data_IF_297879045192
#
_entry.id   IF_297879045192
#
_cell.length_a   1.000
_cell.length_b   1.000
_cell.length_c   1.000
_cell.angle_alpha   90.00
_cell.angle_beta   90.00
_cell.angle_gamma   90.00
#
_symmetry.space_group_name_H-M   'P 1'
#
loop_
_entity.id
_entity.type
_entity.pdbx_description
1 polymer ?
#
# COMPACT_ATOMS: atom_id res chain seq x y z
N UNK A 1 -7.79 -6.97 -3.04
CA UNK A 1 -9.14 -7.15 -2.49
C UNK A 1 -9.64 -8.52 -2.80
N UNK A 2 -10.16 -9.49 -1.99
CA UNK A 2 -10.92 -10.85 -2.25
C UNK A 2 -11.93 -10.48 -3.61
N UNK A 3 -11.64 -11.87 -3.93
CA UNK A 3 -12.88 -12.01 -4.86
C UNK A 3 -14.01 -12.44 -4.78
N UNK A 4 -15.19 -11.66 -5.44
CA UNK A 4 -15.85 -11.25 -5.20
C UNK A 4 -16.88 -11.74 -6.32
N UNK A 5 -18.31 -11.87 -6.38
CA UNK A 5 -18.43 -11.89 -7.81
C UNK A 5 -18.85 -10.50 -8.12
N UNK A 6 -19.16 -9.61 -7.44
CA UNK A 6 -19.43 -8.27 -8.35
C UNK A 6 -17.58 -7.49 -9.21
N UNK A 7 -16.73 -8.63 -9.09
CA UNK A 7 -15.38 -8.61 -9.34
C UNK A 7 -15.28 -9.07 -10.91
N UNK A 8 -16.40 -9.73 -10.81
CA UNK A 8 -16.29 -10.78 -12.06
C UNK A 8 -16.90 -9.70 -13.29
N UNK A 9 -16.41 -9.69 -14.65
CA UNK A 9 -17.25 -9.51 -15.88
C UNK A 9 -18.51 -10.54 -16.43
N UNK A 10 -19.24 -10.23 -16.61
CA UNK A 10 -21.03 -11.31 -16.99
C UNK A 10 -20.97 -10.87 -18.36
N UNK A 11 -21.29 -11.83 -18.88
CA UNK A 11 -22.09 -11.91 -20.53
C UNK A 11 -23.73 -11.88 -20.14
N UNK A 12 -24.36 -11.45 -21.24
CA UNK A 12 -25.96 -11.29 -21.43
C UNK A 12 -26.66 -11.98 -20.61
N UNK A 13 -26.07 -13.42 -20.65
CA UNK A 13 -26.67 -14.48 -20.46
C UNK A 13 -26.34 -14.55 -18.60
N UNK A 14 -25.77 -13.65 -18.06
CA UNK A 14 -24.98 -13.99 -16.80
C UNK A 14 -23.62 -14.71 -16.27
N UNK A 15 -23.42 -15.15 -17.22
CA UNK A 15 -22.32 -16.20 -16.99
C UNK A 15 -21.22 -15.54 -16.73
N UNK A 16 -19.96 -15.58 -15.98
CA UNK A 16 -18.23 -15.17 -16.14
C UNK A 16 -17.99 -15.10 -17.59
N UNK A 17 -17.65 -14.30 -17.97
CA UNK A 17 -16.64 -13.70 -19.17
C UNK A 17 -15.44 -14.69 -18.76
N UNK A 18 -14.58 -15.44 -19.20
CA UNK A 18 -13.13 -15.71 -20.06
C UNK A 18 -12.14 -15.18 -20.71
N UNK A 19 -10.87 -14.77 -20.62
CA UNK A 19 -10.23 -14.86 -21.42
C UNK A 19 -9.36 -16.03 -22.29
N UNK A 20 -8.78 -15.82 -23.12
CA UNK A 20 -7.82 -16.54 -24.59
C UNK A 20 -7.48 -18.13 -23.35
N UNK A 21 -6.54 -17.66 -21.89
CA UNK A 21 -5.83 -18.37 -21.20
C UNK A 21 -6.94 -19.30 -20.24
N UNK A 22 -8.02 -18.63 -20.03
CA UNK A 22 -9.25 -19.68 -19.77
C UNK A 22 -9.47 -18.90 -18.06
N UNK A 23 -8.81 -17.48 -18.06
CA UNK A 23 -8.69 -17.25 -16.49
C UNK A 23 -9.84 -15.75 -16.72
N UNK A 24 -10.92 -16.34 -15.41
CA UNK A 24 -11.76 -15.28 -15.47
C UNK A 24 -11.72 -13.72 -15.88
N UNK A 25 -12.82 -12.78 -16.66
CA UNK A 25 -12.51 -11.56 -16.24
C UNK A 25 -13.15 -10.46 -15.16
N UNK A 26 -12.34 -9.77 -14.85
CA UNK A 26 -12.90 -8.59 -14.04
C UNK A 26 -13.53 -7.11 -14.30
N UNK A 27 -13.73 -7.38 -13.45
CA UNK A 27 -14.30 -5.67 -13.95
C UNK A 27 -13.35 -4.61 -12.64
N UNK A 28 -11.72 -3.96 -13.87
CA UNK A 28 -11.46 -2.86 -13.13
C UNK A 28 -11.49 -2.07 -11.94
N UNK A 29 -13.01 -1.51 -12.42
CA UNK A 29 -13.61 -0.25 -11.56
C UNK A 29 -14.25 -0.80 -9.86
N UNK A 30 -14.83 -1.79 -10.14
CA UNK A 30 -15.43 -2.60 -9.17
C UNK A 30 -14.32 -3.22 -8.22
N UNK A 31 -13.22 -3.65 -8.73
CA UNK A 31 -11.73 -4.04 -8.12
C UNK A 31 -11.55 -3.35 -7.25
N UNK A 32 -11.04 -2.28 -7.87
CA UNK A 32 -10.50 -0.39 -7.55
C UNK A 32 -11.37 0.18 -6.26
N UNK A 33 -13.31 -0.13 -6.64
CA UNK A 33 -13.47 0.71 -5.60
C UNK A 33 -13.85 0.05 -4.43
N UNK A 34 -13.80 -1.74 -4.45
CA UNK A 34 -13.73 -2.53 -3.15
C UNK A 34 -12.30 -2.02 -2.50
N UNK A 35 -10.91 -2.01 -3.49
CA UNK A 35 -9.79 -1.62 -2.90
C UNK A 35 -9.88 0.13 -1.86
N UNK A 36 -10.64 0.85 -2.71
CA UNK A 36 -10.59 2.17 -1.74
C UNK A 36 -11.73 2.33 -0.97
N UNK A 37 -12.47 1.25 -0.69
CA UNK A 37 -13.41 1.08 0.63
C UNK A 37 -12.59 0.50 1.75
N UNK A 38 -11.70 -0.64 1.51
CA UNK A 38 -11.10 -1.31 2.24
C UNK A 38 -10.06 -0.63 3.01
N UNK A 39 -9.40 0.79 2.47
CA UNK A 39 -8.14 1.18 2.83
C UNK A 39 -8.98 2.60 3.69
N UNK A 40 -10.21 2.77 3.77
CA UNK A 40 -11.00 4.01 4.29
C UNK A 40 -10.36 5.39 3.99
N UNK A 41 -9.93 5.34 2.51
CA UNK A 41 -9.69 6.67 2.30
C UNK A 41 -10.20 6.58 0.89
N UNK A 42 -11.52 6.52 0.27
CA UNK A 42 -12.47 6.24 -0.71
C UNK A 42 -11.61 7.48 -1.87
N UNK A 43 -11.65 8.35 -1.22
CA UNK A 43 -11.47 9.27 -2.45
C UNK A 43 -10.18 10.03 -2.48
N UNK A 44 -9.01 9.33 -2.23
CA UNK A 44 -7.68 9.42 -1.86
C UNK A 44 -7.33 8.95 -3.53
N UNK A 45 -5.98 10.22 -3.77
CA UNK A 45 -5.50 10.55 -5.54
C UNK A 45 -4.74 8.76 -5.60
N UNK A 46 -4.44 8.40 -4.90
CA UNK A 46 -3.51 6.96 -4.98
C UNK A 46 -4.56 6.24 -5.58
N UNK A 47 -5.98 6.11 -5.32
CA UNK A 47 -6.90 5.54 -6.69
C UNK A 47 -7.57 6.24 -8.20
N UNK A 48 -6.88 6.70 -8.18
CA UNK A 48 -7.10 7.34 -9.13
C UNK A 48 -6.49 6.38 -10.68
N UNK A 49 -7.27 6.59 -11.86
CA UNK A 49 -6.84 5.11 -12.77
C UNK A 49 -6.11 5.89 -13.68
N UNK A 50 -5.74 6.89 -13.72
CA UNK A 50 -5.22 8.23 -14.48
C UNK A 50 -3.99 8.33 -13.58
N UNK A 51 -2.73 7.98 -14.38
CA UNK A 51 -1.23 8.47 -13.79
C UNK A 51 -1.40 10.49 -14.07
N UNK A 52 -0.53 10.77 -13.30
CA UNK A 52 -0.38 12.36 -13.01
C UNK A 52 0.68 12.88 -13.10
N UNK A 53 1.62 12.10 -14.50
CA UNK A 53 2.59 12.32 -15.26
C UNK A 53 3.20 11.27 -15.90
N UNK A 54 4.15 11.75 -17.12
CA UNK A 54 4.68 10.72 -18.23
C UNK A 54 5.23 9.56 -17.30
N UNK A 55 5.44 9.72 -16.18
CA UNK A 55 5.75 8.36 -15.23
C UNK A 55 5.17 7.55 -14.28
N UNK A 56 4.30 8.29 -14.18
CA UNK A 56 3.08 7.33 -13.48
C UNK A 56 1.82 6.71 -14.41
N UNK A 57 2.04 5.81 -14.34
CA UNK A 57 1.20 4.96 -15.02
C UNK A 57 0.30 4.53 -14.82
N UNK A 58 -0.56 4.96 -13.51
CA UNK A 58 -1.74 5.19 -13.06
C UNK A 58 -1.57 3.68 -12.64
N UNK A 59 -3.62 3.30 -12.08
CA UNK A 59 -3.45 1.81 -11.36
C UNK A 59 -3.63 1.22 -12.49
N UNK A 60 -2.36 0.15 -11.85
CA UNK A 60 -2.96 -1.40 -12.55
C UNK A 60 -3.20 -2.11 -11.29
N UNK A 61 -4.09 -3.12 -12.12
CA UNK A 61 -4.53 -4.73 -11.11
C UNK A 61 -3.96 -5.88 -11.10
N UNK A 62 -3.61 -6.64 -10.61
CA UNK A 62 -2.99 -8.00 -10.47
C UNK A 62 -3.77 -9.02 -9.95
N UNK A 63 -3.65 -10.17 -10.49
CA UNK A 63 -4.38 -11.43 -9.60
C UNK A 63 -3.32 -12.14 -9.15
N UNK A 64 -3.73 -11.99 -7.61
CA UNK A 64 -2.97 -13.04 -6.73
C UNK A 64 -3.55 -14.31 -6.66
N UNK A 65 -2.55 -15.37 -7.15
CA UNK A 65 -2.63 -16.71 -7.16
C UNK A 65 -1.94 -17.91 -6.49
N UNK A 66 -3.07 -18.55 -5.90
CA UNK A 66 -2.30 -19.78 -4.67
C UNK A 66 -1.50 -20.73 -5.69
N UNK A 67 -0.74 -21.28 -4.96
CA UNK A 67 -0.49 -22.78 -4.73
C UNK A 67 -0.56 -23.65 -6.46
N UNK A 68 -2.14 -23.18 -6.34
CA UNK A 68 -2.58 -24.35 -7.67
C UNK A 68 -2.83 -23.08 -8.81
N UNK A 69 -2.11 -22.21 -8.84
CA UNK A 69 -2.74 -21.11 -9.98
C UNK A 69 -3.96 -20.59 -9.93
N UNK A 70 -4.76 -20.50 -9.02
CA UNK A 70 -6.15 -20.16 -8.84
C UNK A 70 -6.02 -18.68 -8.68
N UNK A 71 -6.87 -17.82 -9.12
CA UNK A 71 -7.26 -16.49 -8.67
C UNK A 71 -7.98 -16.57 -7.33
N UNK A 72 -7.48 -16.13 -6.18
CA UNK A 72 -7.61 -16.03 -4.74
C UNK A 72 -7.77 -14.56 -4.39
N UNK A 73 -7.32 -13.31 -5.22
CA UNK A 73 -7.73 -12.53 -4.73
C UNK A 73 -6.78 -10.64 -6.02
N UNK A 74 -6.80 -10.27 -5.78
CA UNK A 74 -6.42 -8.74 -6.62
C UNK A 74 -5.58 -7.84 -5.64
N UNK A 75 -4.58 -7.00 -6.09
CA UNK A 75 -3.22 -6.10 -5.34
C UNK A 75 -3.53 -5.12 -6.61
N UNK A 76 -3.08 -3.59 -5.93
CA UNK A 76 -2.88 -2.93 -6.62
C UNK A 76 -1.51 -2.46 -6.99
N UNK A 77 -0.91 -2.30 -7.88
CA UNK A 77 0.21 -1.57 -8.21
C UNK A 77 1.41 -0.77 -7.63
N UNK A 78 0.95 -0.85 -6.32
CA UNK A 78 1.66 0.14 -5.06
C UNK A 78 1.24 -0.70 -4.04
N UNK A 79 2.47 0.07 -3.09
CA UNK A 79 2.85 0.05 -1.85
C UNK A 79 2.61 1.25 -0.89
N UNK A 80 1.86 1.18 -0.15
CA UNK A 80 0.43 1.99 1.24
C UNK A 80 1.53 2.60 1.79
N UNK A 81 2.33 3.45 2.19
CA UNK A 81 2.66 4.41 3.07
C UNK A 81 2.37 4.28 4.25
N UNK A 82 1.36 4.76 4.65
CA UNK A 82 0.15 4.59 5.48
C UNK A 82 0.01 3.41 6.39
N UNK A 83 -0.23 2.08 5.58
CA UNK A 83 -0.57 0.82 5.99
C UNK A 83 0.65 -0.20 6.22
N UNK A 84 2.11 0.76 5.76
CA UNK A 84 3.70 0.64 6.54
C UNK A 84 3.76 0.95 7.56
N UNK A 85 3.01 1.76 7.91
CA UNK A 85 3.15 2.37 8.97
C UNK A 85 2.31 1.96 10.18
N UNK A 86 1.10 1.92 9.72
CA UNK A 86 0.58 0.88 10.74
C UNK A 86 0.91 -0.70 11.20
N UNK A 87 1.14 -1.39 9.84
CA UNK A 87 2.45 -2.47 10.47
C UNK A 87 3.42 -2.36 11.45
N UNK A 88 4.06 -1.26 11.66
CA UNK A 88 5.20 -1.16 12.23
C UNK A 88 4.75 -0.74 13.45
N UNK A 89 4.03 0.08 14.03
CA UNK A 89 3.33 0.23 15.31
C UNK A 89 2.25 -1.20 15.99
N UNK A 90 1.78 -1.52 14.51
CA UNK A 90 1.31 -2.65 15.31
C UNK A 90 2.54 -3.82 15.97
N UNK A 91 3.58 -3.79 15.12
CA UNK A 91 4.60 -4.97 15.61
C UNK A 91 5.14 -4.28 16.97
N UNK A 92 5.47 -2.56 16.84
CA UNK A 92 5.59 -2.38 18.34
C UNK A 92 4.58 -2.70 19.55
N UNK A 93 3.90 -2.76 19.46
CA UNK A 93 2.38 -2.82 20.23
C UNK A 93 2.32 -4.42 20.50
N UNK A 94 2.70 -5.37 19.54
CA UNK A 94 2.92 -6.87 20.01
C UNK A 94 4.50 -7.31 20.35
N UNK A 95 5.19 -6.42 20.24
CA UNK A 95 6.68 -6.78 21.02
C UNK A 95 6.14 -5.84 22.52
N UNK A 96 6.02 -5.28 23.18
CA UNK A 96 5.00 -4.84 24.31
C UNK A 96 4.31 -5.82 24.86
N UNK A 97 3.42 -6.35 24.42
CA UNK A 97 2.58 -6.96 25.00
C UNK A 97 3.16 -9.04 25.11
N UNK A 98 4.29 -9.49 24.03
CA UNK A 98 5.02 -10.55 24.57
C UNK A 98 5.76 -10.46 25.66
N UNK A 99 6.36 -9.25 25.42
CA UNK A 99 7.11 -8.77 26.30
C UNK A 99 6.71 -8.82 27.99
N UNK A 100 5.18 -8.05 28.34
CA UNK A 100 4.42 -8.37 29.55
C UNK A 100 3.86 -10.00 29.81
N UNK A 101 4.12 -10.47 28.80
CA UNK A 101 3.79 -11.69 28.97
C UNK A 101 5.07 -13.05 29.26
N UNK A 102 6.25 -12.62 29.48
CA UNK A 102 7.85 -12.90 29.47
C UNK A 102 7.51 -13.90 27.85
N UNK A 103 7.20 -13.48 26.89
CA UNK A 103 8.02 -14.18 25.54
C UNK A 103 8.65 -13.46 25.06
N UNK A 104 9.86 -13.82 25.70
CA UNK A 104 10.68 -13.11 25.21
C UNK A 104 11.62 -13.03 23.56
N UNK A 105 11.39 -14.68 22.91
CA UNK A 105 11.97 -14.93 21.84
C UNK A 105 10.59 -14.18 20.28
N UNK A 106 9.26 -14.27 21.33
CA UNK A 106 7.98 -13.49 20.63
C UNK A 106 8.41 -11.89 20.53
N UNK A 107 8.59 -11.22 21.43
CA UNK A 107 9.31 -10.27 22.09
C UNK A 107 10.52 -9.91 20.59
N UNK A 108 11.53 -10.70 20.99
CA UNK A 108 12.74 -10.21 20.16
C UNK A 108 12.46 -10.47 18.38
N UNK A 109 11.50 -11.71 17.60
CA UNK A 109 10.58 -11.45 16.30
C UNK A 109 9.94 -9.80 16.24
N UNK A 110 9.54 -9.39 16.79
CA UNK A 110 8.65 -8.61 16.24
C UNK A 110 9.19 -7.16 16.65
N UNK A 111 10.34 -7.18 17.06
CA UNK A 111 11.34 -6.03 17.12
C UNK A 111 12.01 -6.15 15.70
N UNK A 112 12.46 -7.30 15.27
CA UNK A 112 13.36 -7.06 13.86
C UNK A 112 12.41 -6.85 12.97
N UNK A 113 11.33 -7.52 13.29
CA UNK A 113 10.04 -7.30 12.19
C UNK A 113 9.58 -6.08 11.94
N UNK A 114 9.54 -5.38 13.14
CA UNK A 114 9.65 -3.44 13.22
C UNK A 114 10.13 -2.75 12.35
N UNK A 115 11.72 -3.12 13.07
CA UNK A 115 13.15 -2.64 12.48
C UNK A 115 12.93 -2.70 10.56
N UNK A 116 12.40 -3.64 10.59
CA UNK A 116 12.86 -4.38 9.09
C UNK A 116 11.78 -3.18 8.19
N UNK A 117 10.53 -3.06 8.54
CA UNK A 117 9.75 -2.27 8.40
C UNK A 117 10.13 -1.01 8.30
N UNK A 118 10.84 0.00 9.57
CA UNK A 118 10.45 1.10 9.34
C UNK A 118 12.32 1.54 8.68
N UNK A 119 13.23 0.42 8.50
CA UNK A 119 14.15 0.89 7.20
C UNK A 119 13.91 0.69 6.20
N UNK A 120 12.61 -0.19 5.42
CA UNK A 120 12.01 -0.09 4.32
C UNK A 120 11.67 1.12 4.16
N UNK A 121 10.53 1.77 4.84
CA UNK A 121 9.96 2.70 4.68
C UNK A 121 10.63 4.50 4.61
N UNK A 122 11.91 4.29 5.31
CA UNK A 122 12.55 5.50 5.33
C UNK A 122 13.11 5.43 4.30
N UNK A 123 14.34 4.41 3.93
CA UNK A 123 15.03 4.45 3.19
C UNK A 123 14.02 4.63 1.52
N UNK A 124 12.87 3.69 1.28
CA UNK A 124 12.39 4.04 0.12
C UNK A 124 10.95 4.72 -0.36
N UNK A 125 10.56 4.91 0.66
CA UNK A 125 9.10 5.95 0.80
C UNK A 125 9.47 7.40 1.28
N UNK A 126 10.33 7.81 1.24
CA UNK A 126 10.99 8.97 1.66
C UNK A 126 11.62 9.83 0.47
N UNK A 127 10.94 11.05 -0.13
CA UNK A 127 11.35 11.46 -1.18
C UNK A 127 12.26 13.12 -0.51
N UNK A 128 13.58 12.99 -0.19
CA UNK A 128 14.27 13.93 -0.42
C UNK A 128 14.34 15.49 -1.04
N UNK A 129 14.10 15.36 -1.89
CA UNK A 129 13.67 17.16 -2.81
C UNK A 129 12.25 17.47 -1.74
N UNK A 130 11.01 17.04 -2.30
CA UNK A 130 10.36 17.32 -1.22
C UNK A 130 9.77 17.33 -0.09
N UNK A 131 10.76 16.51 0.82
CA UNK A 131 10.72 16.42 1.83
C UNK A 131 9.38 16.05 2.68
N UNK A 132 8.97 14.68 1.69
CA UNK A 132 7.47 13.86 2.10
C UNK A 132 7.80 12.78 1.80
N UNK A 133 7.18 11.76 2.43
CA UNK A 133 6.42 10.48 2.27
C UNK A 133 5.65 9.95 1.17
N UNK A 134 5.87 9.39 0.15
CA UNK A 134 4.94 8.97 -0.91
C UNK A 134 4.99 7.39 -0.24
N UNK A 135 3.95 6.58 -1.59
CA UNK A 135 3.33 5.55 -1.76
C UNK A 135 4.13 5.05 -2.67
N UNK A 136 4.56 3.64 -3.52
CA UNK A 136 5.69 2.82 -4.22
C UNK A 136 4.94 3.01 -4.93
N UNK A 137 4.99 3.00 -6.54
CA UNK A 137 4.71 2.17 -7.79
C UNK A 137 5.20 1.45 -7.78
N UNK A 138 4.56 0.11 -7.99
CA UNK A 138 5.37 -1.42 -8.27
C UNK A 138 5.17 -2.11 -9.93
N UNK A 139 5.86 -2.71 -10.15
CA UNK A 139 5.12 -3.92 -11.51
C UNK A 139 4.71 -5.26 -10.99
N UNK A 140 3.80 -6.05 -11.74
CA UNK A 140 3.45 -7.16 -11.19
C UNK A 140 4.50 -8.36 -10.30
N UNK A 141 6.11 -8.12 -10.33
CA UNK A 141 6.93 -9.01 -10.03
C UNK A 141 7.61 -8.27 -8.41
N UNK A 142 6.82 -6.81 -8.21
CA UNK A 142 7.44 -6.15 -7.21
C UNK A 142 8.93 -5.50 -7.19
N UNK A 143 9.47 -5.77 -8.18
CA UNK A 143 10.50 -5.34 -8.34
C UNK A 143 10.84 -3.72 -8.57
N UNK A 144 10.49 -3.29 -9.11
CA UNK A 144 10.49 -1.83 -9.64
C UNK A 144 9.71 -1.00 -8.63
N UNK A 145 10.40 -0.24 -8.24
CA UNK A 145 9.90 0.34 -7.39
C UNK A 145 9.95 1.89 -7.70
N UNK A 146 8.88 3.06 -7.60
CA UNK A 146 9.21 4.87 -8.07
C UNK A 146 8.07 5.10 -6.89
N UNK A 147 8.80 6.55 -6.39
CA UNK A 147 7.73 7.08 -5.51
C UNK A 147 6.95 7.76 -6.37
N UNK A 148 5.35 7.92 -6.15
CA UNK A 148 4.22 8.59 -6.38
C UNK A 148 4.20 10.20 -6.09
N UNK A 149 5.39 11.23 -6.32
CA UNK A 149 5.57 12.00 -5.92
C UNK A 149 4.54 13.06 -6.31
N UNK A 150 3.98 12.90 -7.93
CA UNK A 150 3.31 13.55 -8.60
C UNK A 150 2.01 13.35 -8.19
N UNK A 151 1.64 12.80 -7.15
CA UNK A 151 -0.17 12.52 -6.76
C UNK A 151 0.22 13.57 -5.93
N UNK A 152 0.69 13.73 -5.20
CA UNK A 152 0.68 14.89 -4.24
C UNK A 152 0.87 14.50 -2.86
N UNK A 153 1.05 15.82 -1.89
CA UNK A 153 1.18 15.58 -0.79
C UNK A 153 0.24 14.89 0.14
N UNK A 154 -0.49 13.65 0.44
CA UNK A 154 -1.63 13.76 1.43
C UNK A 154 -1.72 13.03 2.88
N UNK A 155 -2.30 13.03 3.70
CA UNK A 155 -3.08 12.88 4.76
C UNK A 155 -1.61 11.23 5.12
N UNK A 156 -1.74 10.40 3.84
CA UNK A 156 -0.80 8.74 4.19
C UNK A 156 0.36 9.38 4.48
N UNK A 157 0.77 10.51 4.01
CA UNK A 157 2.68 10.52 4.02
C UNK A 157 2.94 11.49 5.54
N UNK A 158 2.07 11.88 6.64
CA UNK A 158 2.74 12.13 7.64
C UNK A 158 2.23 11.19 8.91
N UNK A 159 1.77 9.58 8.22
CA UNK A 159 1.32 8.70 9.03
C UNK A 159 2.55 8.34 9.58
N UNK A 160 3.66 8.18 8.91
CA UNK A 160 5.02 7.42 9.65
C UNK A 160 5.17 8.70 10.89
N UNK A 161 5.21 10.09 10.96
CA UNK A 161 5.15 10.64 12.29
C UNK A 161 4.38 10.28 13.17
N UNK A 162 3.06 10.09 13.06
CA UNK A 162 2.17 9.53 14.35
C UNK A 162 2.32 7.79 14.63
N UNK A 163 3.55 7.17 13.82
CA UNK A 163 3.48 5.48 14.32
C UNK A 163 5.36 6.33 14.84
N UNK A 164 5.70 6.89 15.06
CA UNK A 164 6.98 7.17 15.47
C UNK A 164 7.93 6.29 14.87
N UNK A 165 8.11 6.23 13.47
CA UNK A 165 8.72 5.53 12.95
C UNK A 165 9.64 5.96 11.93
N UNK A 166 9.72 7.67 11.78
CA UNK A 166 10.52 8.38 10.78
C UNK A 166 11.61 8.42 11.65
N UNK A 167 12.71 8.49 10.68
CA UNK A 167 14.09 9.54 11.39
C UNK A 167 13.86 11.12 11.42
N UNK A 168 14.63 11.32 12.76
CA UNK A 168 14.48 12.65 12.94
C UNK A 168 14.58 13.40 12.12
N UNK A 169 15.35 13.60 11.15
CA UNK A 169 15.42 14.72 10.02
C UNK A 169 14.40 14.90 8.74
N UNK A 170 13.72 13.72 8.64
CA UNK A 170 12.74 13.38 7.59
C UNK A 170 11.48 13.80 8.58
N UNK A 171 11.19 13.66 9.78
CA UNK A 171 10.17 13.70 10.86
C UNK A 171 10.76 15.73 10.35
N UNK A 172 11.02 16.44 10.56
CA UNK A 172 11.28 17.54 10.82
C UNK A 172 11.24 18.40 9.19
N UNK A 173 11.71 17.48 8.51
CA UNK A 173 10.95 17.78 7.13
C UNK A 173 9.67 17.72 6.41
N UNK A 174 8.83 16.55 6.94
CA UNK A 174 7.70 16.76 6.79
C UNK A 174 6.81 17.42 7.95
N UNK A 175 7.29 17.44 8.87
CA UNK A 175 6.55 18.92 10.00
C UNK A 175 6.74 20.21 9.31
N UNK A 176 7.78 20.55 8.25
CA UNK A 176 7.67 21.74 7.87
C UNK A 176 6.76 22.03 7.06
N UNK A 177 6.74 21.00 5.98
CA UNK A 177 5.78 20.57 4.86
C UNK A 177 4.19 21.14 5.39
N UNK A 178 3.94 20.37 6.46
CA UNK A 178 2.76 20.10 7.09
C UNK A 178 1.87 21.96 7.82
N UNK A 179 3.32 22.44 8.18
CA UNK A 179 2.88 23.92 8.41
C UNK A 179 3.22 24.93 7.43
N UNK A 180 3.77 24.75 6.28
CA UNK A 180 3.83 25.46 4.84
C UNK A 180 2.22 26.35 4.79
N UNK A 181 2.02 27.44 4.99
CA UNK A 181 0.85 27.97 4.78
C UNK A 181 0.89 28.15 2.95
N UNK A 182 2.09 28.47 2.23
CA UNK A 182 1.85 28.61 0.79
C UNK A 182 1.15 27.47 -0.25
#
# INVERSE_FOLDING_TARGET
ARVHRDHYQYDSSGNIQYDENGEALFNTGMVLQAAAWESGMDNATRFDIEGYGPDDIGIQIYRVKNDDRQTVGYTLNQESVDLNAYLYAEKCYLKAMAEMLGKTEEAAQYEAEAEQVRNYVNENMFDVDTGFYYDLQTNEDGSVKKLLVNRGKGTEGWIPLWANMAMPAQAEAVIDNMLDEN
#
